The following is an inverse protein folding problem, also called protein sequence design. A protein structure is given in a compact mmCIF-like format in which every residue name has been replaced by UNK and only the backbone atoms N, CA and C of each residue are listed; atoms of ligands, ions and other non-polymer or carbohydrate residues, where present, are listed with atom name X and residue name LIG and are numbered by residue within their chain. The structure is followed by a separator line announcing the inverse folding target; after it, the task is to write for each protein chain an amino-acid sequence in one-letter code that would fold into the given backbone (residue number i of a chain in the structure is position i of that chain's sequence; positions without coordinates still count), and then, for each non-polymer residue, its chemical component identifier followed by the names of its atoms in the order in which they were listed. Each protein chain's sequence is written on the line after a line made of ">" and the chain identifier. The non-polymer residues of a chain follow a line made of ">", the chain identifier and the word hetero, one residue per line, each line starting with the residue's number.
data_IF_421854472086
#
_entry.id   IF_421854472086
#
_cell.length_a   1.000
_cell.length_b   1.000
_cell.length_c   1.000
_cell.angle_alpha   90.00
_cell.angle_beta   90.00
_cell.angle_gamma   90.00
#
_symmetry.space_group_name_H-M   'P 1'
#
loop_
_entity.id
_entity.type
_entity.pdbx_description
1 polymer ?
#
# COMPACT_ATOMS: atom_id res chain seq x y z
N UNK A 1 41.43 -31.80 -33.57
CA UNK A 1 41.34 -32.06 -32.18
C UNK A 1 41.07 -30.39 -31.92
N UNK A 2 39.76 -29.58 -32.18
CA UNK A 2 39.21 -28.55 -31.84
C UNK A 2 38.12 -28.27 -31.25
N UNK A 3 37.20 -29.06 -31.01
CA UNK A 3 35.85 -29.08 -30.27
C UNK A 3 35.70 -29.49 -28.62
N UNK A 4 36.74 -29.65 -27.84
CA UNK A 4 36.51 -29.45 -26.61
C UNK A 4 37.17 -28.26 -25.80
N UNK A 5 36.92 -26.92 -26.06
CA UNK A 5 36.92 -25.97 -25.32
C UNK A 5 36.17 -24.58 -25.71
N UNK A 6 34.69 -24.90 -26.50
CA UNK A 6 33.94 -24.30 -26.45
C UNK A 6 32.54 -24.93 -25.11
N UNK A 7 32.93 -26.01 -24.73
CA UNK A 7 32.01 -26.33 -23.51
C UNK A 7 32.26 -25.79 -22.43
N UNK A 8 33.51 -25.55 -22.12
CA UNK A 8 33.69 -25.11 -20.37
C UNK A 8 33.41 -23.68 -20.39
N UNK A 9 33.08 -22.55 -21.47
CA UNK A 9 33.17 -21.35 -21.80
C UNK A 9 31.09 -21.17 -21.46
N UNK A 10 30.52 -21.93 -21.42
CA UNK A 10 28.94 -21.60 -21.35
C UNK A 10 28.73 -22.32 -19.91
N UNK A 11 29.02 -23.23 -19.41
CA UNK A 11 28.95 -23.87 -18.10
C UNK A 11 29.19 -22.09 -17.02
N UNK A 12 30.13 -21.39 -17.28
CA UNK A 12 30.45 -20.37 -16.73
C UNK A 12 29.98 -19.22 -16.00
N UNK A 13 28.73 -18.76 -17.71
CA UNK A 13 28.15 -17.97 -17.93
C UNK A 13 26.62 -18.26 -16.91
N UNK A 14 25.87 -20.05 -16.99
CA UNK A 14 25.01 -19.78 -16.21
C UNK A 14 25.35 -19.83 -14.78
N UNK A 15 26.52 -20.42 -13.81
CA UNK A 15 26.92 -20.48 -12.58
C UNK A 15 26.73 -18.86 -12.33
N UNK A 16 27.09 -17.77 -13.18
CA UNK A 16 27.88 -16.45 -12.64
C UNK A 16 26.46 -15.83 -12.75
N UNK A 17 24.88 -15.96 -13.36
CA UNK A 17 23.56 -15.92 -13.28
C UNK A 17 22.28 -16.37 -12.03
N UNK A 18 23.16 -17.27 -11.71
CA UNK A 18 22.74 -17.92 -10.73
C UNK A 18 23.26 -17.31 -9.36
N UNK A 19 24.49 -16.60 -9.21
CA UNK A 19 25.08 -16.10 -7.98
C UNK A 19 24.69 -14.72 -8.11
N UNK A 20 23.60 -14.27 -8.35
CA UNK A 20 23.42 -12.77 -8.51
C UNK A 20 22.58 -12.43 -7.76
N UNK A 21 21.54 -12.90 -7.10
CA UNK A 21 20.86 -12.74 -6.20
C UNK A 21 20.66 -13.56 -4.82
N UNK A 22 21.57 -13.08 -4.14
CA UNK A 22 21.74 -12.70 -2.84
C UNK A 22 21.23 -11.17 -2.55
N UNK A 23 20.37 -10.81 -2.72
CA UNK A 23 19.44 -9.75 -2.51
C UNK A 23 19.80 -9.88 -0.85
N UNK A 24 20.38 -9.37 0.03
CA UNK A 24 20.53 -8.93 1.07
C UNK A 24 18.88 -8.52 1.30
N UNK A 25 18.54 -9.09 2.83
CA UNK A 25 16.92 -8.99 3.48
C UNK A 25 16.76 -7.53 3.18
N UNK A 26 15.46 -6.91 2.25
CA UNK A 26 15.60 -5.85 2.11
C UNK A 26 15.02 -5.13 4.00
N UNK A 27 15.91 -4.11 3.73
CA UNK A 27 15.44 -2.90 4.97
C UNK A 27 13.76 -2.66 5.19
N UNK A 28 12.70 -3.71 6.01
CA UNK A 28 11.58 -3.11 5.89
C UNK A 28 11.62 -1.93 7.38
N UNK A 29 11.26 -1.65 7.32
CA UNK A 29 10.63 -0.55 8.58
C UNK A 29 9.08 -1.06 8.68
N UNK A 30 8.48 -0.57 9.82
CA UNK A 30 7.26 -1.21 10.33
C UNK A 30 6.65 -0.53 11.57
N UNK A 31 5.66 -0.42 11.62
CA UNK A 31 4.60 0.17 12.85
C UNK A 31 2.76 -0.33 12.99
N UNK A 32 2.67 0.34 13.92
CA UNK A 32 0.79 -0.04 13.85
C UNK A 32 0.20 1.88 13.88
N UNK A 33 -1.24 1.87 13.81
CA UNK A 33 -1.62 2.74 13.47
C UNK A 33 -2.79 2.58 14.04
N UNK A 34 -3.01 3.07 15.27
CA UNK A 34 -4.51 2.59 15.87
C UNK A 34 -5.47 3.30 15.57
N UNK A 35 -6.76 3.13 15.90
CA UNK A 35 -7.83 4.13 15.83
C UNK A 35 -7.45 5.72 14.77
N UNK A 36 -7.22 4.86 13.38
CA UNK A 36 -7.03 6.59 12.58
C UNK A 36 -8.71 6.38 12.07
N UNK A 37 -9.27 7.82 12.33
CA UNK A 37 -10.24 7.92 11.90
C UNK A 37 -10.20 8.34 10.79
N UNK A 38 -12.09 8.29 9.72
CA UNK A 38 -11.90 8.61 8.76
C UNK A 38 -12.00 9.83 7.98
N UNK A 39 -12.02 11.18 9.30
CA UNK A 39 -11.90 12.72 8.58
C UNK A 39 -11.12 13.14 9.13
N UNK A 40 -9.69 12.86 9.29
CA UNK A 40 -8.57 13.10 9.41
C UNK A 40 -7.24 12.74 7.84
N UNK A 41 -6.29 13.50 8.37
CA UNK A 41 -5.36 13.80 7.09
C UNK A 41 -4.71 12.48 6.74
N UNK A 42 -4.32 12.34 5.64
CA UNK A 42 -3.15 11.42 5.02
C UNK A 42 -2.17 11.21 5.58
N UNK A 43 -2.15 9.71 5.62
CA UNK A 43 -0.79 8.87 6.17
C UNK A 43 -0.38 8.99 5.06
N UNK A 44 1.19 9.45 5.52
CA UNK A 44 2.76 9.14 4.73
C UNK A 44 3.73 8.28 5.67
N UNK A 45 3.81 7.15 4.45
CA UNK A 45 5.05 6.16 5.39
C UNK A 45 6.49 6.71 5.39
N UNK A 46 6.88 7.75 5.27
CA UNK A 46 8.20 8.38 5.11
C UNK A 46 8.04 9.08 6.38
N UNK A 47 7.45 9.62 7.36
CA UNK A 47 7.37 10.45 8.31
C UNK A 47 8.20 9.76 9.50
N UNK A 48 9.24 10.09 9.91
CA UNK A 48 10.20 9.87 11.09
C UNK A 48 11.07 8.50 10.78
N UNK A 49 11.57 8.74 9.07
CA UNK A 49 12.41 7.45 8.61
C UNK A 49 13.36 8.43 7.61
N UNK A 50 14.61 7.77 7.50
CA UNK A 50 15.31 8.80 6.95
C UNK A 50 15.37 8.47 5.84
N UNK A 51 14.54 7.90 5.11
CA UNK A 51 14.03 7.72 3.48
C UNK A 51 12.90 8.42 3.38
N UNK A 52 13.47 8.80 1.54
CA UNK A 52 11.74 9.81 1.25
C UNK A 52 10.88 8.98 0.06
N UNK A 53 9.84 8.33 0.67
CA UNK A 53 9.27 7.56 -0.29
C UNK A 53 8.19 8.24 -1.19
N UNK A 54 7.35 9.01 -0.60
CA UNK A 54 6.75 9.98 -1.12
C UNK A 54 5.03 9.57 -1.23
N UNK A 55 5.20 8.84 -0.53
CA UNK A 55 3.64 7.27 -0.74
C UNK A 55 2.98 7.83 0.56
N UNK A 56 2.05 8.63 -0.14
CA UNK A 56 1.08 9.44 1.01
C UNK A 56 -0.46 9.24 0.44
N UNK A 57 -1.25 8.40 1.39
CA UNK A 57 -2.57 7.27 1.25
C UNK A 57 -3.75 8.27 2.16
N UNK A 58 -4.90 8.05 1.96
CA UNK A 58 -6.20 8.26 2.91
C UNK A 58 -6.85 7.37 2.50
N UNK A 59 -7.98 7.09 3.39
CA UNK A 59 -8.93 5.88 3.35
C UNK A 59 -9.92 6.27 3.91
N UNK A 60 -11.13 5.73 3.09
CA UNK A 60 -12.35 6.15 3.66
C UNK A 60 -13.68 4.68 4.09
N UNK A 61 -14.70 4.86 4.64
CA UNK A 61 -15.54 3.14 5.10
C UNK A 61 -15.95 3.15 3.73
N UNK A 62 -15.59 1.48 3.61
CA UNK A 62 -16.33 0.81 2.18
C UNK A 62 -17.78 0.36 2.85
N UNK A 63 -17.66 -0.77 3.99
CA UNK A 63 -19.24 -0.95 4.90
C UNK A 63 -18.18 -0.38 5.95
N UNK A 64 -19.42 0.17 6.78
CA UNK A 64 -19.51 0.42 8.28
C UNK A 64 -19.34 -0.89 9.21
N UNK A 65 -17.92 -0.89 9.85
CA UNK A 65 -17.58 -1.98 10.98
C UNK A 65 -17.09 -2.95 10.09
N UNK A 66 -16.39 -3.12 8.69
CA UNK A 66 -16.00 -4.06 7.80
C UNK A 66 -15.08 -3.99 6.79
N UNK A 67 -15.35 -2.92 6.61
CA UNK A 67 -14.17 -2.78 4.82
C UNK A 67 -13.95 -1.29 4.80
N UNK A 68 -12.92 -1.04 4.21
CA UNK A 68 -11.96 0.58 4.09
C UNK A 68 -11.64 0.26 2.58
N UNK A 69 -11.84 1.51 2.01
CA UNK A 69 -10.68 2.00 0.58
C UNK A 69 -9.53 2.56 0.65
N UNK A 70 -8.78 2.34 0.41
CA UNK A 70 -7.11 3.01 0.46
C UNK A 70 -7.02 3.99 -1.01
N UNK A 71 -6.70 5.55 -0.67
CA UNK A 71 -6.28 6.16 -2.13
C UNK A 71 -5.16 6.63 -2.21
N UNK A 72 -4.78 6.39 -3.01
CA UNK A 72 -3.21 7.19 -3.28
C UNK A 72 -3.35 8.85 -3.34
N UNK A 73 -2.81 9.40 -2.86
CA UNK A 73 -2.90 11.15 -2.50
C UNK A 73 -1.75 11.99 -3.58
N UNK A 74 -0.91 11.03 -4.52
CA UNK A 74 -0.25 11.73 -5.04
C UNK A 74 -0.20 10.81 -6.89
N UNK A 75 0.05 11.74 -7.63
CA UNK A 75 0.10 11.32 -9.11
C UNK A 75 0.83 10.19 -9.03
N UNK A 76 1.56 9.63 -8.53
CA UNK A 76 2.48 8.85 -8.70
C UNK A 76 2.67 7.75 -7.99
N UNK A 77 1.45 8.11 -6.80
CA UNK A 77 1.60 6.38 -6.46
C UNK A 77 0.52 5.91 -6.57
N UNK A 78 0.45 4.64 -6.59
CA UNK A 78 -0.49 3.62 -7.05
C UNK A 78 -0.92 2.45 -5.33
N UNK A 79 -1.83 2.10 -5.99
CA UNK A 79 -2.53 0.76 -4.73
C UNK A 79 -2.98 -0.06 -5.73
N UNK A 80 -2.29 -1.50 -4.74
CA UNK A 80 -3.00 -3.39 -5.58
C UNK A 80 -3.63 -3.70 -3.98
N UNK A 81 -5.10 -4.00 -3.84
CA UNK A 81 -5.78 -5.19 -2.87
C UNK A 81 -4.96 -5.66 -3.39
N UNK A 82 -4.47 -6.99 -2.43
CA UNK A 82 -3.73 -8.42 -2.17
C UNK A 82 -4.53 -9.15 -1.13
N UNK A 83 -4.78 -10.67 -1.51
CA UNK A 83 -5.22 -11.37 -0.55
C UNK A 83 -4.93 -12.53 -0.46
N UNK A 84 -5.19 -13.17 0.51
CA UNK A 84 -4.80 -14.53 0.50
C UNK A 84 -3.25 -15.07 0.98
N UNK A 85 -2.82 -13.62 1.57
CA UNK A 85 -1.37 -13.85 2.61
C UNK A 85 -1.91 -13.31 3.87
N UNK A 86 -0.85 -14.03 4.72
CA UNK A 86 -1.38 -13.67 6.32
C UNK A 86 -0.21 -12.90 6.89
N UNK A 87 1.13 -12.93 6.47
CA UNK A 87 2.18 -11.99 6.59
C UNK A 87 2.98 -11.22 5.81
N UNK A 88 3.29 -10.10 5.46
CA UNK A 88 4.00 -9.24 4.50
C UNK A 88 5.42 -10.02 3.70
N UNK A 89 5.78 -10.97 4.92
CA UNK A 89 6.99 -11.35 4.20
C UNK A 89 7.06 -12.35 3.07
N UNK A 90 5.06 -12.94 3.00
CA UNK A 90 4.61 -13.31 1.87
C UNK A 90 4.68 -12.54 0.50
N UNK A 91 5.00 -10.81 0.55
CA UNK A 91 5.00 -10.52 -0.81
C UNK A 91 6.46 -10.50 -1.10
N UNK A 92 6.53 -11.77 -1.96
CA UNK A 92 7.80 -11.71 -2.65
C UNK A 92 8.20 -10.66 -3.43
N UNK A 93 7.75 -10.72 -4.44
CA UNK A 93 7.34 -9.03 -5.24
C UNK A 93 6.27 -8.66 -5.74
N UNK A 94 6.46 -7.74 -4.67
CA UNK A 94 5.00 -6.38 -5.03
C UNK A 94 4.87 -6.04 -6.56
N UNK A 95 5.95 -6.17 -7.10
CA UNK A 95 5.66 -5.30 -8.58
C UNK A 95 4.76 -6.23 -9.65
N UNK A 96 4.71 -7.57 -9.57
CA UNK A 96 3.53 -8.18 -9.81
C UNK A 96 2.07 -8.15 -9.49
N UNK A 97 1.51 -7.19 -8.88
CA UNK A 97 0.21 -6.67 -8.68
C UNK A 97 -0.11 -6.18 -9.55
N UNK A 98 -1.52 -6.40 -9.77
CA UNK A 98 -2.42 -5.54 -10.66
C UNK A 98 -3.10 -3.79 -9.42
N UNK A 99 -1.98 -2.50 -10.08
CA UNK A 99 -2.16 -1.22 -9.22
C UNK A 99 -2.98 -0.47 -9.95
N UNK A 100 -3.68 0.01 -9.36
CA UNK A 100 -4.78 1.50 -9.33
C UNK A 100 -4.36 2.68 -9.39
N UNK A 101 -4.27 3.99 -9.75
CA UNK A 101 -4.12 4.67 -9.52
C UNK A 101 -5.37 5.95 -8.46
N UNK A 102 -6.57 4.79 -8.63
CA UNK A 102 -7.58 5.21 -7.84
C UNK A 102 -8.37 4.66 -6.68
N UNK A 103 -8.04 3.75 -6.35
CA UNK A 103 -8.11 2.99 -5.17
C UNK A 103 -8.10 1.67 -4.97
N UNK A 104 -8.06 1.20 -3.53
CA UNK A 104 -7.65 -0.31 -3.32
C UNK A 104 -8.72 -1.37 -3.94
N UNK A 105 -9.44 -1.00 -4.56
CA UNK A 105 -11.01 -1.87 -4.18
C UNK A 105 -11.69 -1.79 -2.57
N UNK A 106 -12.84 -2.55 -1.77
CA UNK A 106 -13.18 -2.46 -1.00
C UNK A 106 -12.16 -4.25 0.12
N UNK A 107 -11.60 -3.41 0.86
CA UNK A 107 -10.29 -4.24 1.62
C UNK A 107 -11.18 -4.66 3.00
N UNK A 108 -11.03 -5.44 3.82
CA UNK A 108 -11.35 -6.33 4.83
C UNK A 108 -10.40 -6.71 6.14
N UNK A 109 -10.60 -6.91 7.26
CA UNK A 109 -9.52 -7.35 8.29
C UNK A 109 -9.25 -8.67 7.55
N UNK A 110 -7.36 -8.25 8.00
CA UNK A 110 -6.73 -9.63 7.50
C UNK A 110 -6.01 -9.42 6.16
N UNK A 111 -6.77 -8.80 4.96
CA UNK A 111 -5.82 -7.90 4.24
C UNK A 111 -4.77 -7.42 3.46
N UNK A 112 -4.25 -7.31 2.99
CA UNK A 112 -3.23 -6.72 2.20
C UNK A 112 -3.43 -5.13 1.34
N UNK A 113 -2.81 -4.38 1.74
CA UNK A 113 -2.89 -2.96 0.76
C UNK A 113 -1.52 -3.19 0.66
N UNK A 114 -1.08 -2.69 -0.81
CA UNK A 114 0.02 -2.53 -1.43
C UNK A 114 0.55 -1.25 -2.23
N UNK A 115 1.09 -0.24 -1.62
CA UNK A 115 1.70 0.97 -2.40
C UNK A 115 2.86 1.10 -3.18
N UNK A 116 2.93 1.59 -4.45
CA UNK A 116 3.96 1.84 -4.87
C UNK A 116 4.28 2.84 -5.47
N UNK A 117 5.29 3.69 -5.24
CA UNK A 117 5.13 4.84 -5.94
C UNK A 117 6.59 5.07 -7.31
N UNK A 118 6.02 5.47 -8.63
CA UNK A 118 6.29 5.46 -9.58
C UNK A 118 7.69 6.50 -9.38
N UNK A 119 8.12 7.40 -9.36
CA UNK A 119 8.67 8.80 -9.30
C UNK A 119 10.21 8.24 -8.43
N UNK A 120 9.82 7.90 -6.64
CA UNK A 120 11.00 7.16 -5.64
C UNK A 120 11.21 5.42 -6.21
N UNK A 121 10.65 5.01 -6.57
CA UNK A 121 10.55 3.57 -6.35
C UNK A 121 10.55 2.85 -5.17
N UNK A 122 9.78 3.27 -4.39
CA UNK A 122 9.81 2.92 -2.65
C UNK A 122 8.30 1.82 -3.23
N UNK A 123 8.56 0.79 -2.30
CA UNK A 123 7.22 -0.01 -1.74
C UNK A 123 6.76 0.06 -0.23
N UNK A 124 5.48 0.00 -0.52
CA UNK A 124 5.05 0.43 1.33
C UNK A 124 3.52 -1.03 1.19
N UNK A 125 3.09 -1.15 2.75
CA UNK A 125 2.46 -2.11 2.89
C UNK A 125 0.96 -1.92 3.93
N UNK A 126 0.12 -2.12 4.04
CA UNK A 126 -1.17 -2.12 5.12
C UNK A 126 -1.10 -3.27 5.32
N UNK A 127 -1.23 -3.99 6.74
CA UNK A 127 -2.26 -5.13 6.81
C UNK A 127 -3.18 -4.04 7.51
N UNK A 128 -4.77 -4.53 7.31
CA UNK A 128 -6.13 -4.28 7.91
C UNK A 128 -6.11 -5.20 8.94
N UNK A 129 -6.10 -4.53 10.49
CA UNK A 129 -6.15 -5.31 11.10
C UNK A 129 -7.13 -5.21 11.80
N UNK A 130 -8.57 -4.06 12.06
CA UNK A 130 -10.03 -3.98 12.24
C UNK A 130 -10.32 -2.82 11.62
N UNK A 131 -11.65 -2.74 11.05
CA UNK A 131 -12.28 -1.72 10.84
C UNK A 131 -13.64 -1.46 11.33
N UNK A 132 -13.91 -0.72 12.36
CA UNK A 132 -14.92 -0.24 13.45
C UNK A 132 -15.83 0.85 13.01
N UNK A 133 -16.76 1.12 14.01
CA UNK A 133 -17.77 2.25 14.22
C UNK A 133 -19.16 1.74 13.01
N UNK A 134 -19.91 2.66 13.14
CA UNK A 134 -21.25 2.29 12.49
C UNK A 134 -22.20 3.94 11.64
N UNK A 135 -21.08 4.87 11.56
CA UNK A 135 -21.29 5.71 10.87
C UNK A 135 -19.54 6.23 10.54
N UNK A 136 -19.81 7.36 9.54
CA UNK A 136 -18.68 8.23 9.75
C UNK A 136 -18.02 8.62 10.35
N UNK A 137 -18.35 9.45 11.69
CA UNK A 137 -17.67 10.08 12.60
C UNK A 137 -17.79 8.97 13.90
N UNK A 138 -17.86 7.90 14.13
CA UNK A 138 -16.97 7.38 14.53
C UNK A 138 -16.04 5.96 13.91
N UNK A 139 -16.39 6.37 12.58
CA UNK A 139 -15.38 5.27 11.84
C UNK A 139 -13.82 5.08 12.32
N UNK A 140 -13.08 3.97 12.99
CA UNK A 140 -11.74 4.04 13.13
C UNK A 140 -10.90 3.08 12.51
N UNK A 141 -10.17 2.79 11.98
CA UNK A 141 -9.50 2.10 11.00
C UNK A 141 -8.08 1.68 11.86
N UNK A 142 -7.67 0.21 11.93
CA UNK A 142 -6.43 -0.20 12.38
C UNK A 142 -5.41 -1.12 11.48
N UNK A 143 -4.29 -0.29 11.48
CA UNK A 143 -3.67 -1.26 10.54
C UNK A 143 -1.92 -1.37 10.84
N UNK A 144 -1.76 -1.97 10.36
CA UNK A 144 -0.40 -2.03 10.21
C UNK A 144 0.61 -1.91 9.31
N UNK A 145 1.54 -0.95 9.40
CA UNK A 145 2.27 -0.51 8.20
C UNK A 145 3.73 -1.11 8.05
N UNK A 146 3.94 -1.34 6.48
CA UNK A 146 5.44 -1.82 6.80
C UNK A 146 6.47 -1.02 5.23
N UNK A 147 7.32 -0.51 5.43
CA UNK A 147 8.53 0.13 4.54
C UNK A 147 9.36 -0.53 4.16
N UNK A 148 9.23 -0.28 2.56
CA UNK A 148 10.41 -1.18 2.55
C UNK A 148 11.37 -0.23 1.91
N UNK A 149 12.57 -0.07 2.42
CA UNK A 149 13.42 1.20 2.75
C UNK A 149 14.27 0.81 1.34
N UNK A 150 15.02 0.19 0.85
CA UNK A 150 15.68 -0.45 -0.22
C UNK A 150 15.36 -0.23 -1.43
N UNK A 151 13.78 0.21 -1.30
CA UNK A 151 13.38 0.08 -2.91
C UNK A 151 12.99 -1.52 -4.06
N UNK A 152 13.03 -2.59 -3.26
CA UNK A 152 12.63 -3.67 -3.65
C UNK A 152 11.42 -3.70 -3.74
N UNK A 153 10.90 -4.38 -4.57
CA UNK A 153 9.33 -5.07 -4.05
C UNK A 153 9.02 -6.17 -3.56
N UNK A 154 10.43 -6.55 -3.09
CA UNK A 154 10.90 -8.05 -2.28
C UNK A 154 10.62 -7.89 -0.41
N UNK A 155 8.75 -7.86 0.29
CA UNK A 155 9.08 -7.55 1.43
C UNK A 155 9.65 -8.64 2.96
N UNK A 156 10.67 -9.71 1.93
CA UNK A 156 10.78 -11.36 2.78
C UNK A 156 12.67 -10.45 3.24
N UNK A 157 13.38 -11.69 3.35
CA UNK A 157 12.65 -12.68 4.08
C UNK A 157 11.80 -12.49 5.23
N UNK A 158 11.34 -12.96 6.48
CA UNK A 158 10.74 -12.67 7.39
C UNK A 158 11.84 -12.73 8.36
N UNK A 159 12.58 -11.70 8.55
CA UNK A 159 13.53 -11.32 9.98
C UNK A 159 12.56 -10.90 10.88
N UNK A 160 12.17 -11.17 12.15
CA UNK A 160 11.46 -10.01 12.96
C UNK A 160 12.40 -9.09 12.78
N UNK A 161 11.01 -7.78 12.55
CA UNK A 161 11.64 -6.55 12.76
C UNK A 161 12.53 -6.78 13.97
N UNK A 162 13.56 -6.31 14.04
CA UNK A 162 14.57 -5.72 15.18
C UNK A 162 14.03 -4.44 16.42
N UNK A 163 12.93 -4.64 16.97
CA UNK A 163 11.91 -4.40 17.73
C UNK A 163 11.21 -3.79 16.71
N UNK A 164 9.48 -3.61 17.60
CA UNK A 164 8.62 -2.97 16.93
C UNK A 164 8.94 -1.27 16.52
N UNK A 165 8.81 -0.57 15.08
CA UNK A 165 9.15 0.96 15.82
C UNK A 165 7.65 1.41 16.40
N UNK A 166 8.01 2.50 16.65
CA UNK A 166 7.42 3.36 17.85
C UNK A 166 5.94 3.11 16.87
N UNK A 167 4.60 3.18 17.54
CA UNK A 167 3.26 3.28 17.19
C UNK A 167 3.38 5.06 16.62
N UNK A 168 3.07 5.25 15.64
CA UNK A 168 3.41 6.60 14.99
C UNK A 168 2.21 7.24 15.52
N UNK A 169 2.19 8.54 16.08
CA UNK A 169 1.21 9.45 16.77
C UNK A 169 0.41 9.02 15.68
N UNK A 170 -1.27 9.33 15.72
CA UNK A 170 -2.22 9.78 14.76
C UNK A 170 -2.25 10.87 14.03
N UNK A 171 -2.26 10.74 12.77
CA UNK A 171 -1.93 12.24 11.78
C UNK A 171 -2.85 13.28 12.39
N UNK A 172 -2.37 14.18 13.08
CA UNK A 172 -2.82 15.35 13.46
C UNK A 172 -3.97 15.93 12.64
N UNK A 173 -4.75 16.15 12.60
CA UNK A 173 -5.93 16.85 11.59
C UNK A 173 -5.34 18.49 11.71
N UNK A 174 -4.55 18.68 10.68
CA UNK A 174 -4.05 20.07 10.80
C UNK A 174 -5.31 20.61 10.38
N UNK A 175 -6.26 21.22 10.83
CA UNK A 175 -7.40 22.33 10.47
C UNK A 175 -7.36 22.97 9.36
N UNK A 176 -7.28 22.49 8.37
CA UNK A 176 -6.82 23.34 7.14
C UNK A 176 -8.36 23.44 6.74
N UNK A 177 -8.84 24.58 6.85
CA UNK A 177 -9.86 25.61 7.22
C UNK A 177 -10.80 24.87 5.47
N UNK A 178 -11.89 24.28 5.94
CA UNK A 178 -13.10 24.17 5.10
C UNK A 178 -12.73 24.16 3.53
N UNK A 179 -12.12 23.40 2.88
CA UNK A 179 -12.48 23.06 1.47
C UNK A 179 -13.26 22.15 1.72
N UNK A 180 -14.35 22.60 0.88
CA UNK A 180 -15.69 21.97 0.06
C UNK A 180 -15.37 21.22 -0.81
N UNK A 181 -14.74 20.41 -0.87
CA UNK A 181 -14.85 19.14 -1.55
C UNK A 181 -16.29 18.70 -2.21
N UNK A 182 -16.99 18.90 -3.04
CA UNK A 182 -17.91 18.71 -3.68
C UNK A 182 -17.45 17.50 -4.11
N UNK A 183 -18.26 16.72 -3.60
CA UNK A 183 -18.48 15.16 -4.40
C UNK A 183 -19.31 15.27 -5.17
N UNK A 184 -18.82 15.37 -6.77
CA UNK A 184 -19.66 15.46 -7.87
C UNK A 184 -20.25 14.01 -7.72
N UNK A 185 -21.88 13.80 -7.09
CA UNK A 185 -22.51 12.82 -7.19
C UNK A 185 -23.22 13.44 -8.66
N UNK A 186 -22.94 12.29 -9.30
CA UNK A 186 -23.59 12.28 -10.66
C UNK A 186 -24.75 12.04 -10.61
N UNK A 187 -25.72 13.07 -10.64
CA UNK A 187 -27.33 13.43 -10.92
C UNK A 187 -27.87 13.16 -12.14
N UNK A 188 -28.17 11.71 -12.29
CA UNK A 188 -28.25 10.75 -13.64
C UNK A 188 -29.79 11.95 -14.06
N UNK A 189 -29.70 12.94 -15.21
CA UNK A 189 -31.06 13.63 -15.42
C UNK A 189 -32.45 12.88 -15.71
N UNK A 190 -33.53 12.28 -15.13
CA UNK A 190 -34.47 11.07 -15.54
C UNK A 190 -35.59 12.30 -16.06
N UNK A 191 -35.60 12.17 -17.62
CA UNK A 191 -36.39 13.60 -18.28
C UNK A 191 -37.95 12.34 -17.89
N UNK A 192 -38.72 12.88 -17.51
CA UNK A 192 -40.32 12.56 -17.44
C UNK A 192 -41.22 13.71 -18.47
N UNK A 193 -41.16 13.53 -19.54
CA UNK A 193 -42.10 14.06 -20.31
C UNK A 193 -43.40 13.45 -20.56
N UNK A 194 -44.15 14.04 -19.47
CA UNK A 194 -45.55 13.53 -19.68
C UNK A 194 -46.51 14.35 -20.98
N UNK A 195 -46.84 13.67 -21.56
CA UNK A 195 -47.92 14.57 -22.55
C UNK A 195 -48.73 13.74 -22.57
N UNK A 196 -49.85 14.83 -22.01
CA UNK A 196 -51.52 14.94 -21.97
C UNK A 196 -51.92 15.56 -23.54
N UNK A 197 -53.02 14.16 -24.13
CA UNK A 197 -53.73 14.62 -24.89
C UNK A 197 -55.01 15.55 -24.41
#
# INVERSE_FOLDING_TARGET
>A
MKKLQVLYLVSAFIALILAGNAVGAGKVDSGTIEKWPQNLDNFRFDDNVSVTSNIEVSWSVGTFGQSAYFYPESNSTEVAHVTGISEVCEIEDASVYQYSGENSGDVIEGDFVVFRNLDTGYYAAFRVDDVSGSDYDSSRLFVTWYLQEDKSPNFGPCTPPSTPGPTKPQPIPVMGGLGLMLMSAGLGLIGFLRRRK
#
